data_IF_399044126422
#
_entry.id   IF_399044126422
#
_cell.length_a   1.000
_cell.length_b   1.000
_cell.length_c   1.000
_cell.angle_alpha   90.00
_cell.angle_beta   90.00
_cell.angle_gamma   90.00
#
_symmetry.space_group_name_H-M   'P 1'
#
loop_
_entity.id
_entity.type
_entity.pdbx_description
1 polymer ?
#
# COMPACT_ATOMS: atom_id res chain seq x y z
N UNK A 1 -1.43 4.17 -9.45
CA UNK A 1 -1.53 5.84 -10.30
C UNK A 1 0.02 5.83 -10.43
N UNK A 2 0.25 6.76 -11.89
CA UNK A 2 1.55 6.92 -12.26
C UNK A 2 1.51 8.58 -12.58
N UNK A 3 2.00 9.62 -12.16
CA UNK A 3 2.51 11.14 -12.61
C UNK A 3 3.85 11.66 -12.50
N UNK A 4 3.79 13.18 -13.01
CA UNK A 4 4.26 14.11 -12.60
C UNK A 4 3.86 15.47 -12.55
N UNK A 5 4.87 16.26 -11.96
CA UNK A 5 4.39 17.72 -11.56
C UNK A 5 5.34 18.51 -12.44
N UNK A 6 4.75 19.74 -13.22
CA UNK A 6 5.51 20.80 -13.75
C UNK A 6 5.85 22.21 -13.29
N UNK A 7 6.68 22.30 -13.19
CA UNK A 7 7.57 23.98 -13.10
C UNK A 7 7.52 24.58 -14.62
N UNK A 8 6.71 25.79 -14.81
CA UNK A 8 6.87 26.59 -15.93
C UNK A 8 7.52 25.17 -17.34
N UNK A 9 6.47 24.05 -17.50
CA UNK A 9 6.33 23.31 -18.68
C UNK A 9 7.41 22.47 -18.68
N UNK A 10 8.45 21.94 -17.18
CA UNK A 10 9.34 20.90 -17.01
C UNK A 10 9.18 20.57 -15.79
N UNK A 11 9.07 18.93 -16.16
CA UNK A 11 8.91 18.20 -15.67
C UNK A 11 9.74 18.30 -14.10
N UNK A 12 9.34 18.64 -12.78
CA UNK A 12 10.49 19.02 -11.65
C UNK A 12 10.56 17.15 -10.80
N UNK A 13 9.41 16.58 -10.66
CA UNK A 13 9.36 15.14 -10.10
C UNK A 13 8.23 14.14 -10.95
N UNK A 14 8.47 12.86 -10.18
CA UNK A 14 7.26 11.98 -10.83
C UNK A 14 7.01 11.38 -9.10
N UNK A 15 5.87 10.92 -9.21
CA UNK A 15 4.86 9.69 -8.70
C UNK A 15 4.31 8.64 -9.19
N UNK A 16 4.56 7.53 -7.88
CA UNK A 16 3.86 6.41 -8.21
C UNK A 16 2.91 6.23 -6.43
N UNK A 17 1.53 5.81 -7.39
CA UNK A 17 0.79 5.86 -5.89
C UNK A 17 0.45 4.22 -6.12
N UNK A 18 0.10 3.32 -5.02
CA UNK A 18 -0.79 2.26 -5.13
C UNK A 18 -1.72 2.11 -4.45
N UNK A 19 -3.04 1.81 -4.64
CA UNK A 19 -4.38 1.58 -3.70
C UNK A 19 -4.59 0.50 -3.36
N UNK A 20 -4.89 0.27 -2.64
CA UNK A 20 -5.91 -0.96 -1.53
C UNK A 20 -6.80 -0.26 -0.64
N UNK A 21 -8.30 -1.02 -0.56
CA UNK A 21 -8.87 -0.33 0.30
C UNK A 21 -8.61 1.24 -0.02
N UNK A 22 -8.73 2.06 1.50
CA UNK A 22 -8.58 3.04 2.06
C UNK A 22 -7.08 3.59 2.26
N UNK A 23 -6.15 2.60 2.08
CA UNK A 23 -4.44 2.30 1.74
C UNK A 23 -3.97 2.81 0.83
N UNK A 24 -3.08 3.66 0.86
CA UNK A 24 -2.09 3.80 -0.45
C UNK A 24 -0.60 4.00 0.32
N UNK A 25 0.11 3.01 -0.86
CA UNK A 25 1.05 3.31 -0.95
C UNK A 25 1.90 4.42 -2.23
N UNK A 26 2.89 5.19 -1.17
CA UNK A 26 3.28 6.74 -2.28
C UNK A 26 5.00 6.80 -2.18
N UNK A 27 5.41 6.56 -4.03
CA UNK A 27 6.32 6.83 -3.67
C UNK A 27 6.34 8.70 -4.81
N UNK A 28 7.40 9.14 -4.03
CA UNK A 28 7.43 10.53 -4.94
C UNK A 28 8.91 11.26 -4.76
N UNK A 29 9.25 11.56 -6.25
CA UNK A 29 10.95 11.95 -5.94
C UNK A 29 11.00 12.80 -6.76
N UNK A 30 11.59 14.05 -6.35
CA UNK A 30 12.11 15.53 -7.01
C UNK A 30 13.25 14.96 -6.88
N UNK A 31 13.76 15.89 -8.58
CA UNK A 31 15.13 15.80 -9.05
C UNK A 31 15.68 16.72 -8.41
N UNK A 32 17.51 16.42 -9.17
CA UNK A 32 18.04 16.94 -7.93
C UNK A 32 17.92 18.32 -7.81
N UNK A 33 18.11 18.76 -9.13
CA UNK A 33 17.86 20.59 -9.54
C UNK A 33 16.77 21.25 -8.94
N UNK A 34 15.58 20.87 -8.32
CA UNK A 34 14.39 21.52 -8.12
C UNK A 34 14.08 20.64 -6.70
N UNK A 35 15.26 19.84 -5.96
CA UNK A 35 14.82 19.85 -4.12
C UNK A 35 15.58 21.03 -3.67
N UNK A 36 14.53 21.95 -3.74
CA UNK A 36 14.79 23.10 -2.81
C UNK A 36 12.75 23.44 -2.24
N UNK A 37 12.82 24.22 -1.21
CA UNK A 37 11.84 24.60 -0.27
C UNK A 37 10.49 24.31 -0.95
N UNK A 38 10.16 24.41 -1.72
CA UNK A 38 8.75 24.29 -2.54
C UNK A 38 8.02 22.49 -2.54
N UNK A 39 9.24 21.44 -2.63
CA UNK A 39 8.80 20.52 -2.23
C UNK A 39 7.85 19.74 -1.51
N UNK A 40 8.06 20.46 -0.07
CA UNK A 40 7.06 20.29 0.64
C UNK A 40 5.49 20.71 0.64
N UNK A 41 5.62 21.59 0.10
CA UNK A 41 4.12 22.02 -1.10
C UNK A 41 3.64 21.32 -2.18
N UNK A 42 4.40 21.16 -3.02
CA UNK A 42 4.05 20.10 -4.31
C UNK A 42 3.97 19.04 -3.72
N UNK A 43 4.26 18.11 -2.72
CA UNK A 43 3.82 16.87 -2.19
C UNK A 43 2.97 17.16 -1.45
N UNK A 44 2.13 18.00 -0.99
CA UNK A 44 1.17 18.54 0.15
C UNK A 44 -0.30 18.23 -1.17
N UNK A 45 0.11 19.24 -1.94
CA UNK A 45 -1.17 18.83 -3.35
C UNK A 45 -0.92 17.88 -4.07
N UNK A 46 0.04 17.39 -4.32
CA UNK A 46 0.23 15.86 -5.14
C UNK A 46 -0.88 15.17 -3.94
N UNK A 47 -0.41 14.95 -2.88
CA UNK A 47 -1.64 13.83 -1.80
C UNK A 47 -2.74 14.35 -1.74
N UNK A 48 -3.10 16.14 -1.69
CA UNK A 48 -4.21 16.40 -1.79
C UNK A 48 -5.13 15.52 -2.97
N UNK A 49 -4.84 15.27 -4.11
CA UNK A 49 -4.74 15.06 -5.18
C UNK A 49 -5.24 13.66 -5.33
N UNK A 50 -4.37 12.95 -5.10
CA UNK A 50 -4.39 11.14 -4.88
C UNK A 50 -5.48 10.60 -3.68
N UNK A 51 -5.53 11.80 -2.57
CA UNK A 51 -6.43 11.02 -1.48
C UNK A 51 -7.45 11.40 -2.33
N UNK A 52 -7.84 12.50 -2.93
CA UNK A 52 -9.41 12.72 -3.41
C UNK A 52 -10.00 12.06 -4.60
N UNK A 53 -9.13 11.80 -5.77
CA UNK A 53 -8.96 10.94 -6.43
C UNK A 53 -9.13 9.35 -6.29
N UNK A 54 -8.45 8.60 -4.98
CA UNK A 54 -8.48 7.76 -5.13
C UNK A 54 -9.13 7.26 -3.95
N UNK A 55 -10.26 8.24 -2.71
CA UNK A 55 -10.72 7.61 -1.76
C UNK A 55 -10.09 7.39 -0.60
N UNK A 56 -8.67 7.69 -0.78
CA UNK A 56 -7.80 7.00 0.40
C UNK A 56 -7.62 7.89 1.25
N UNK A 57 -7.79 7.51 2.68
CA UNK A 57 -7.75 8.00 4.02
C UNK A 57 -6.38 7.38 4.60
N UNK A 58 -5.37 6.28 4.54
CA UNK A 58 -4.62 6.23 4.71
C UNK A 58 -3.07 5.97 3.69
N UNK A 59 -2.35 6.87 4.15
CA UNK A 59 -1.06 7.08 2.85
C UNK A 59 0.45 6.93 3.70
N UNK A 60 0.75 5.79 2.88
CA UNK A 60 2.22 4.93 3.25
C UNK A 60 3.26 5.23 2.74
N UNK A 61 4.52 5.53 3.39
CA UNK A 61 5.35 5.82 2.65
C UNK A 61 6.71 4.18 2.83
N UNK A 62 7.44 3.88 1.95
CA UNK A 62 7.78 2.65 1.96
C UNK A 62 9.46 3.00 2.70
N UNK A 63 9.91 2.08 3.26
CA UNK A 63 11.50 2.25 4.06
C UNK A 63 12.82 2.76 2.76
N UNK A 64 12.65 2.46 1.69
CA UNK A 64 13.77 3.00 0.77
C UNK A 64 13.23 4.03 0.68
N UNK A 65 12.25 4.89 0.25
CA UNK A 65 12.18 6.41 0.52
C UNK A 65 12.69 7.34 1.68
N UNK A 66 12.88 6.29 2.67
CA UNK A 66 13.46 6.90 3.91
C UNK A 66 14.80 7.16 4.19
N UNK A 67 15.26 5.88 3.43
CA UNK A 67 17.19 5.69 3.53
C UNK A 67 17.12 4.39 3.58
N UNK A 68 15.83 3.04 3.45
CA UNK A 68 16.80 1.54 3.79
C UNK A 68 17.10 1.71 2.20
N UNK A 69 18.43 0.74 2.57
CA UNK A 69 19.54 0.47 1.29
C UNK A 69 19.35 2.01 0.04
N UNK A 70 18.86 3.33 0.80
CA UNK A 70 19.27 4.21 0.09
C UNK A 70 19.59 5.56 1.13
N UNK A 71 21.56 5.59 0.63
CA UNK A 71 22.20 6.52 0.98
C UNK A 71 21.32 7.76 0.92
N UNK A 72 21.58 8.16 -0.29
CA UNK A 72 21.06 9.71 -0.64
C UNK A 72 19.66 10.46 0.22
N UNK A 73 18.79 8.84 0.14
CA UNK A 73 17.65 9.83 1.25
C UNK A 73 18.16 9.90 2.67
N UNK A 74 18.98 8.80 3.18
CA UNK A 74 19.37 9.32 4.53
C UNK A 74 20.69 10.55 4.31
N UNK A 75 21.33 11.03 3.74
CA UNK A 75 21.83 12.46 3.24
C UNK A 75 20.88 13.79 3.26
N UNK A 76 19.93 13.19 2.31
CA UNK A 76 18.95 14.02 2.49
C UNK A 76 17.97 14.25 3.82
N UNK A 77 18.38 13.37 4.94
CA UNK A 77 17.28 13.21 6.32
C UNK A 77 15.87 13.22 5.83
N UNK A 78 15.61 12.51 4.28
CA UNK A 78 14.29 12.50 3.95
C UNK A 78 13.00 11.99 5.21
N UNK A 79 13.45 11.26 6.15
CA UNK A 79 12.87 10.66 6.97
C UNK A 79 11.63 11.94 7.84
N UNK A 80 12.77 12.83 8.07
CA UNK A 80 11.91 14.13 8.40
C UNK A 80 11.32 14.87 7.92
N UNK A 81 11.74 14.94 6.67
CA UNK A 81 10.72 15.43 5.72
C UNK A 81 9.69 14.84 5.71
N UNK A 82 9.04 13.60 5.49
CA UNK A 82 7.86 13.18 5.89
C UNK A 82 7.38 13.35 7.59
N UNK A 83 7.80 13.02 8.46
CA UNK A 83 7.92 13.89 9.47
C UNK A 83 6.94 15.02 9.89
N UNK A 84 7.90 15.81 9.33
CA UNK A 84 7.46 17.14 9.33
C UNK A 84 5.82 17.39 8.91
N UNK A 85 5.61 16.61 8.22
CA UNK A 85 4.28 16.66 7.31
C UNK A 85 3.45 15.95 7.64
N UNK A 86 3.91 15.96 9.25
CA UNK A 86 2.58 14.77 10.16
C UNK A 86 2.68 13.43 9.80
N UNK A 87 3.30 12.58 9.07
CA UNK A 87 3.58 11.02 9.40
C UNK A 87 4.48 10.65 10.12
N UNK A 88 3.48 9.89 10.43
CA UNK A 88 4.21 8.93 12.22
C UNK A 88 4.84 7.44 11.65
N UNK A 89 5.69 6.95 12.23
CA UNK A 89 5.85 5.47 12.17
C UNK A 89 5.01 4.66 12.46
N UNK A 90 4.60 3.45 11.68
CA UNK A 90 3.81 2.47 12.69
C UNK A 90 4.47 1.63 13.36
N UNK A 91 5.98 1.21 13.49
CA UNK A 91 6.60 0.32 14.33
C UNK A 91 6.35 0.99 16.06
N UNK A 92 5.99 1.20 16.98
CA UNK A 92 6.01 1.86 18.54
C UNK A 92 7.82 1.83 18.78
N UNK A 93 8.51 0.93 18.31
CA UNK A 93 10.31 1.04 18.56
C UNK A 93 10.68 2.57 17.95
N UNK A 94 10.30 2.58 16.71
CA UNK A 94 10.66 3.69 15.65
C UNK A 94 10.39 5.31 16.50
N UNK A 95 8.39 4.97 16.93
CA UNK A 95 7.85 6.48 17.51
C UNK A 95 8.78 6.75 18.53
N UNK A 96 9.10 5.74 19.38
CA UNK A 96 10.09 5.96 20.75
C UNK A 96 11.20 6.61 20.29
N UNK A 97 11.65 6.02 19.07
CA UNK A 97 13.13 6.53 19.01
C UNK A 97 13.02 8.10 18.20
N UNK A 98 11.76 8.46 17.21
CA UNK A 98 11.42 9.86 16.71
C UNK A 98 10.98 10.53 17.84
N UNK A 99 10.89 10.64 19.06
CA UNK A 99 10.33 11.46 20.30
C UNK A 99 11.17 11.93 21.01
N UNK A 100 12.52 11.09 21.03
CA UNK A 100 13.70 11.00 21.88
C UNK A 100 14.77 12.01 20.28
N UNK A 101 14.50 11.52 19.38
CA UNK A 101 15.36 13.09 18.78
C UNK A 101 14.53 13.90 18.90
N UNK A 102 12.86 14.52 18.37
CA UNK A 102 12.30 15.52 18.76
C UNK A 102 12.78 16.29 19.67
N UNK A 103 13.16 15.47 21.20
CA UNK A 103 13.37 16.32 22.10
C UNK A 103 14.73 16.87 22.10
N UNK A 104 16.09 15.81 21.48
CA UNK A 104 17.04 16.44 21.15
C UNK A 104 16.99 17.84 19.90
N UNK A 105 15.92 17.60 18.73
CA UNK A 105 16.39 18.90 17.99
C UNK A 105 15.72 20.02 18.87
N UNK A 106 14.93 20.18 19.75
CA UNK A 106 14.04 20.95 19.95
C UNK A 106 15.02 21.75 21.36
N UNK A 107 15.84 20.96 22.21
CA UNK A 107 16.90 21.47 22.47
C UNK A 107 18.14 21.63 22.56
N UNK A 108 18.10 21.79 20.96
CA UNK A 108 19.47 22.19 20.43
C UNK A 108 19.22 22.12 18.34
N UNK A 109 19.06 23.52 18.04
CA UNK A 109 18.33 23.73 17.02
C UNK A 109 19.87 23.59 15.88
N UNK A 110 21.11 23.45 16.45
CA UNK A 110 22.16 23.19 15.51
C UNK A 110 22.03 21.10 15.86
N UNK A 111 21.50 20.77 16.74
CA UNK A 111 21.68 18.96 16.34
C UNK A 111 20.88 18.69 14.84
N UNK A 112 21.44 17.70 14.77
CA UNK A 112 21.37 16.77 13.63
C UNK A 112 21.30 15.41 13.91
N UNK A 113 20.24 14.50 13.03
CA UNK A 113 19.64 12.96 13.43
C UNK A 113 21.46 12.69 12.68
N UNK A 114 22.41 11.58 13.41
CA UNK A 114 23.33 11.26 13.18
C UNK A 114 22.76 9.79 11.63
N UNK A 115 23.01 9.88 10.76
CA UNK A 115 23.43 8.83 9.34
C UNK A 115 22.75 7.27 10.30
N UNK A 116 23.72 6.91 11.34
CA UNK A 116 23.13 5.41 11.86
C UNK A 116 21.62 5.45 12.55
N UNK A 117 21.21 6.79 13.44
CA UNK A 117 19.89 6.76 14.13
C UNK A 117 18.96 6.91 12.71
N UNK A 118 19.11 7.77 11.59
CA UNK A 118 18.38 7.66 10.22
C UNK A 118 18.20 6.49 9.61
N UNK A 119 19.12 5.38 9.65
CA UNK A 119 19.02 3.88 9.14
C UNK A 119 17.94 3.15 9.97
N UNK A 120 18.04 3.57 11.10
CA UNK A 120 17.21 2.96 12.24
C UNK A 120 15.57 3.20 12.02
N UNK A 121 15.71 4.85 11.90
CA UNK A 121 14.40 5.30 11.49
C UNK A 121 13.38 4.94 10.37
N UNK A 122 14.54 5.07 9.03
CA UNK A 122 14.02 4.28 7.75
C UNK A 122 13.70 2.65 7.38
N UNK A 123 13.23 1.82 8.77
CA UNK A 123 13.79 0.59 9.07
C UNK A 123 12.04 -0.05 9.17
N UNK A 124 11.24 1.04 8.70
CA UNK A 124 9.24 0.53 8.69
C UNK A 124 9.09 1.77 8.14
N UNK A 125 7.77 1.41 7.56
CA UNK A 125 6.69 2.37 6.83
C UNK A 125 6.49 3.64 7.55
N UNK A 126 6.42 4.91 7.37
CA UNK A 126 5.53 5.81 7.78
C UNK A 126 4.09 5.89 7.48
N UNK A 127 3.15 6.27 8.24
CA UNK A 127 1.94 6.53 7.66
C UNK A 127 1.19 8.03 8.37
N UNK A 128 0.51 8.81 6.98
CA UNK A 128 -0.40 9.99 7.05
C UNK A 128 -1.93 9.45 6.86
N UNK A 129 -2.76 9.86 8.50
CA UNK A 129 -3.89 9.73 8.33
C UNK A 129 -5.17 10.08 8.60
N UNK A 130 -5.81 10.38 7.35
CA UNK A 130 -6.82 11.76 7.58
C UNK A 130 -7.68 11.30 8.47
N UNK A 131 -8.32 12.63 9.10
CA UNK A 131 -9.75 12.58 10.09
C UNK A 131 -10.91 11.45 9.63
N UNK A 132 -10.89 10.76 10.76
CA UNK A 132 -11.99 9.66 10.25
C UNK A 132 -11.67 8.35 9.81
N UNK A 133 -10.05 8.65 10.02
CA UNK A 133 -9.60 7.24 9.63
C UNK A 133 -9.26 5.88 11.14
N UNK A 134 -9.00 4.52 10.83
CA UNK A 134 -9.25 4.09 11.83
C UNK A 134 -7.66 4.05 12.31
N UNK A 135 -7.06 4.64 12.71
CA UNK A 135 -5.35 5.09 13.73
C UNK A 135 -4.62 3.84 13.62
N UNK A 136 -3.92 3.12 12.80
CA UNK A 136 -2.57 2.37 13.16
C UNK A 136 -3.39 1.26 12.11
N UNK A 137 -4.63 0.64 11.92
CA UNK A 137 -4.69 -0.58 10.86
C UNK A 137 -4.42 -1.14 10.16
N UNK A 138 -2.92 -0.18 9.26
CA UNK A 138 -2.38 -0.43 8.39
C UNK A 138 -0.67 -1.03 8.88
N UNK A 139 -0.57 -0.84 10.00
CA UNK A 139 0.91 -0.47 10.75
C UNK A 139 1.79 -1.51 10.41
N UNK A 140 1.03 -2.93 10.60
CA UNK A 140 1.69 -4.48 9.93
C UNK A 140 1.30 -4.81 9.06
N UNK A 141 0.50 -4.09 8.22
CA UNK A 141 0.07 -4.98 6.84
C UNK A 141 1.80 -4.61 5.93
N UNK A 142 1.59 -6.03 5.27
CA UNK A 142 3.04 -5.98 4.19
C UNK A 142 2.19 -6.59 2.52
N UNK A 143 2.67 -5.97 1.58
CA UNK A 143 1.98 -7.04 0.70
C UNK A 143 2.87 -7.97 0.10
N UNK A 144 4.26 -7.45 0.26
CA UNK A 144 5.16 -8.63 0.27
C UNK A 144 4.98 -10.04 1.22
N UNK A 145 4.55 -10.02 2.62
CA UNK A 145 3.58 -10.89 3.30
C UNK A 145 2.64 -12.14 2.52
N UNK A 146 1.89 -11.12 1.91
CA UNK A 146 0.86 -12.13 0.99
C UNK A 146 1.73 -12.71 0.20
N UNK A 147 2.58 -12.02 -0.44
CA UNK A 147 3.14 -12.72 -1.89
C UNK A 147 4.07 -14.26 -1.07
N UNK A 148 4.82 -13.82 0.19
CA UNK A 148 5.02 -15.31 0.71
C UNK A 148 4.91 -16.09 1.05
N UNK A 149 3.10 -15.65 1.10
CA UNK A 149 2.14 -16.68 2.14
C UNK A 149 1.75 -17.64 0.62
N UNK A 150 1.29 -16.69 0.05
CA UNK A 150 1.05 -17.66 -1.62
C UNK A 150 2.22 -18.32 -2.34
N UNK A 151 3.75 -17.92 -2.06
CA UNK A 151 5.19 -18.82 -2.84
C UNK A 151 4.73 -19.94 -1.65
N UNK A 152 4.61 -19.59 -0.25
CA UNK A 152 4.47 -21.17 0.56
C UNK A 152 3.64 -21.68 0.55
N UNK A 153 2.26 -21.78 -0.05
CA UNK A 153 1.13 -21.94 -0.20
C UNK A 153 1.53 -23.06 -1.94
N UNK A 154 1.94 -22.24 -2.65
CA UNK A 154 2.72 -23.02 -3.91
C UNK A 154 3.44 -24.16 -3.71
N UNK A 155 4.13 -23.47 -2.95
CA UNK A 155 5.53 -24.84 -2.52
C UNK A 155 5.03 -26.19 -2.18
N UNK A 156 4.38 -26.11 -0.62
CA UNK A 156 3.40 -26.66 -0.03
C UNK A 156 2.51 -27.67 -0.46
N UNK A 157 1.49 -27.10 -1.33
CA UNK A 157 0.39 -28.14 -1.64
C UNK A 157 0.34 -28.20 -3.05
N UNK A 158 0.70 -27.26 -3.87
CA UNK A 158 0.97 -27.49 -4.99
C UNK A 158 2.44 -27.90 -6.27
N UNK A 159 3.15 -28.78 -5.15
CA UNK A 159 4.37 -28.71 -5.88
C UNK A 159 5.52 -27.94 -6.69
N UNK A 160 5.28 -26.62 -6.27
CA UNK A 160 5.99 -25.14 -7.04
C UNK A 160 5.35 -25.16 -8.02
N UNK A 161 3.96 -25.70 -8.80
CA UNK A 161 3.47 -25.24 -10.26
C UNK A 161 2.37 -24.54 -10.23
N UNK A 162 3.03 -23.48 -10.31
CA UNK A 162 1.62 -22.25 -10.45
C UNK A 162 0.85 -22.49 -11.03
N UNK A 163 1.03 -22.46 -12.55
CA UNK A 163 -0.39 -22.78 -13.22
C UNK A 163 -1.49 -23.76 -12.81
N UNK A 164 -1.19 -25.06 -12.51
CA UNK A 164 -1.90 -25.67 -11.40
C UNK A 164 -2.98 -25.08 -9.92
N UNK A 165 -1.57 -24.39 -9.25
CA UNK A 165 -2.25 -23.68 -8.39
C UNK A 165 -3.24 -22.52 -8.65
N UNK A 166 -2.67 -21.66 -9.97
CA UNK A 166 -3.51 -20.33 -10.22
C UNK A 166 -5.61 -21.36 -10.30
N UNK A 167 -4.76 -22.47 -11.02
CA UNK A 167 -6.13 -23.21 -12.33
C UNK A 167 -7.37 -23.44 -10.49
N UNK A 168 -6.62 -24.47 -9.93
CA UNK A 168 -7.42 -25.19 -8.70
C UNK A 168 -7.63 -24.02 -7.87
N UNK A 169 -7.17 -22.93 -7.02
CA UNK A 169 -7.80 -21.78 -6.44
C UNK A 169 -8.86 -21.36 -7.29
N UNK A 170 -8.64 -21.19 -8.47
CA UNK A 170 -10.32 -20.46 -9.31
C UNK A 170 -11.02 -20.90 -9.16
N UNK A 171 -10.84 -22.63 -9.15
CA UNK A 171 -12.44 -23.24 -9.08
C UNK A 171 -12.44 -23.12 -7.88
N UNK A 172 -11.70 -23.21 -6.72
CA UNK A 172 -12.11 -23.38 -5.69
C UNK A 172 -12.79 -21.71 -5.36
N UNK A 173 -12.24 -20.89 -5.39
CA UNK A 173 -13.43 -19.84 -4.91
C UNK A 173 -13.91 -19.56 -5.86
N UNK A 174 -14.42 -19.77 -6.73
CA UNK A 174 -16.08 -19.50 -7.81
C UNK A 174 -17.02 -20.67 -7.07
N UNK A 175 -16.51 -21.83 -6.78
CA UNK A 175 -17.47 -22.67 -6.20
C UNK A 175 -17.83 -22.01 -4.63
N UNK A 176 -17.10 -21.44 -4.05
CA UNK A 176 -16.95 -20.45 -2.55
C UNK A 176 -18.14 -19.44 -2.66
N UNK A 177 -17.94 -18.96 -3.99
CA UNK A 177 -18.78 -17.58 -4.08
C UNK A 177 -20.15 -18.21 -4.71
N UNK A 178 -20.43 -19.38 -4.68
CA UNK A 178 -21.55 -19.92 -6.15
C UNK A 178 -21.69 -19.25 -7.48
N UNK A 179 -20.50 -18.89 -8.05
CA UNK A 179 -20.54 -18.65 -9.39
C UNK A 179 -19.88 -19.54 -10.66
N UNK A 180 -20.89 -19.64 -11.52
CA UNK A 180 -20.45 -20.26 -12.47
C UNK A 180 -19.99 -19.88 -13.56
N UNK A 181 -18.44 -19.88 -13.94
CA UNK A 181 -17.48 -19.36 -14.59
C UNK A 181 -17.70 -19.38 -16.48
N UNK A 182 -18.28 -20.86 -16.49
CA UNK A 182 -18.75 -20.92 -17.85
C UNK A 182 -18.65 -19.79 -18.49
N UNK A 183 -19.78 -18.83 -18.55
CA UNK A 183 -20.29 -18.06 -19.18
C UNK A 183 -19.62 -16.47 -19.27
N UNK A 184 -18.59 -16.45 -18.23
CA UNK A 184 -17.50 -15.70 -18.07
C UNK A 184 -16.31 -15.40 -19.00
N UNK A 185 -16.55 -13.97 -19.41
CA UNK A 185 -15.22 -13.10 -20.54
C UNK A 185 -13.93 -14.01 -20.25
N UNK A 186 -12.96 -14.32 -21.17
CA UNK A 186 -11.72 -14.26 -20.96
C UNK A 186 -11.13 -13.32 -19.47
N UNK A 187 -11.27 -11.84 -20.13
CA UNK A 187 -10.59 -11.01 -19.09
C UNK A 187 -11.08 -11.30 -17.59
N UNK A 188 -12.43 -11.73 -17.29
CA UNK A 188 -12.88 -11.53 -15.80
C UNK A 188 -12.40 -12.81 -15.44
N UNK A 189 -12.26 -14.34 -15.95
CA UNK A 189 -12.04 -15.57 -16.03
C UNK A 189 -10.36 -15.00 -15.55
N UNK A 190 -9.24 -14.63 -16.32
CA UNK A 190 -8.20 -13.81 -15.52
C UNK A 190 -7.51 -13.19 -14.59
N UNK A 191 -8.75 -12.30 -14.24
CA UNK A 191 -9.31 -11.69 -12.91
C UNK A 191 -9.22 -12.56 -12.08
N UNK A 192 -10.43 -13.53 -11.93
CA UNK A 192 -10.86 -14.71 -11.05
C UNK A 192 -9.19 -14.97 -10.38
N UNK A 193 -8.29 -15.75 -11.55
CA UNK A 193 -7.45 -16.29 -11.69
C UNK A 193 -6.30 -15.70 -10.45
N UNK A 194 -6.35 -14.52 -10.88
CA UNK A 194 -5.67 -13.52 -10.24
C UNK A 194 -5.49 -13.27 -9.06
N UNK A 195 -6.97 -12.56 -8.34
CA UNK A 195 -7.18 -12.52 -6.86
C UNK A 195 -7.48 -14.08 -6.45
N UNK A 196 -7.58 -15.41 -6.73
CA UNK A 196 -7.92 -16.49 -6.68
C UNK A 196 -6.75 -17.32 -5.46
N UNK A 197 -5.58 -16.71 -5.81
CA UNK A 197 -4.03 -17.25 -5.13
C UNK A 197 -4.27 -16.74 -3.69
N UNK A 198 -4.80 -15.16 -3.55
CA UNK A 198 -4.40 -14.15 -2.75
C UNK A 198 -5.96 -14.91 -1.81
N UNK A 199 -6.86 -15.16 -2.47
CA UNK A 199 -8.58 -15.43 -1.72
C UNK A 199 -8.30 -16.92 -0.60
N UNK A 200 -7.34 -17.56 -1.78
CA UNK A 200 -7.30 -18.87 -1.22
C UNK A 200 -6.44 -19.28 0.05
N UNK A 201 -5.61 -18.09 0.59
CA UNK A 201 -4.93 -17.55 1.97
C UNK A 201 -5.94 -17.38 2.84
N UNK A 202 -7.76 -16.86 2.69
CA UNK A 202 -8.32 -16.45 3.46
C UNK A 202 -9.05 -18.06 4.25
N UNK A 203 -8.91 -18.01 5.07
CA UNK A 203 -9.33 -19.17 6.49
C UNK A 203 -10.87 -19.64 6.09
N UNK A 204 -12.00 -18.02 5.82
CA UNK A 204 -13.31 -18.16 5.66
C UNK A 204 -13.99 -17.40 4.45
N UNK A 205 -13.56 -17.53 3.35
CA UNK A 205 -14.10 -17.22 2.18
C UNK A 205 -15.69 -18.17 2.38
N UNK A 206 -15.49 -19.27 2.77
CA UNK A 206 -17.01 -19.90 2.44
C UNK A 206 -17.79 -19.52 3.45
N UNK A 207 -17.77 -19.06 4.26
CA UNK A 207 -18.40 -18.40 5.74
C UNK A 207 -18.93 -16.97 5.56
N UNK A 208 -18.40 -16.47 4.63
CA UNK A 208 -18.50 -14.89 4.14
C UNK A 208 -20.22 -14.89 3.54
N UNK A 209 -21.23 -14.29 4.13
CA UNK A 209 -22.28 -13.88 3.23
C UNK A 209 -22.49 -13.53 2.10
N UNK A 210 -24.04 -14.10 1.86
CA UNK A 210 -24.36 -13.82 0.16
C UNK A 210 -23.78 -12.30 -0.33
N UNK A 211 -24.01 -11.09 0.65
CA UNK A 211 -24.17 -9.84 0.20
C UNK A 211 -22.19 -9.57 0.08
N UNK A 212 -21.56 -9.90 0.79
CA UNK A 212 -20.36 -9.84 0.96
C UNK A 212 -19.52 -10.65 -0.39
N UNK A 213 -19.88 -12.11 -0.83
CA UNK A 213 -19.74 -12.99 -1.63
C UNK A 213 -19.87 -12.12 -2.94
N UNK A 214 -21.35 -11.57 -3.65
CA UNK A 214 -21.87 -10.99 -4.19
C UNK A 214 -21.24 -9.44 -4.24
N UNK A 215 -20.29 -8.68 -3.70
CA UNK A 215 -19.77 -7.84 -3.46
C UNK A 215 -18.42 -7.98 -4.30
N UNK A 216 -17.56 -9.36 -3.50
CA UNK A 216 -16.32 -9.55 -4.01
C UNK A 216 -16.13 -10.02 -5.38
N UNK A 217 -17.32 -10.93 -5.92
CA UNK A 217 -17.83 -11.16 -7.63
C UNK A 217 -17.64 -9.35 -8.27
N UNK A 218 -18.41 -9.00 -7.99
CA UNK A 218 -18.60 -7.35 -8.55
C UNK A 218 -17.46 -6.63 -8.55
N UNK A 219 -16.48 -7.24 -7.47
CA UNK A 219 -15.01 -6.51 -7.28
C UNK A 219 -13.80 -7.18 -8.47
N UNK A 220 -14.02 -8.36 -8.65
CA UNK A 220 -13.17 -9.06 -9.41
C UNK A 220 -13.72 -8.81 -10.50
N UNK A 221 -15.10 -8.51 -11.39
CA UNK A 221 -15.40 -7.89 -12.52
C UNK A 221 -15.00 -6.62 -12.79
N UNK A 222 -15.12 -6.14 -11.99
CA UNK A 222 -14.56 -4.48 -12.13
C UNK A 222 -12.75 -4.13 -12.54
N UNK A 223 -11.97 -5.01 -12.23
CA UNK A 223 -11.05 -5.16 -12.40
C UNK A 223 -10.53 -5.39 -14.20
N UNK A 224 -11.28 -5.49 -14.61
CA UNK A 224 -11.82 -5.57 -16.05
C UNK A 224 -11.59 -4.73 -16.59
N UNK A 225 -12.01 -3.32 -16.04
CA UNK A 225 -12.77 -2.32 -16.69
C UNK A 225 -11.36 -1.55 -17.01
N UNK A 226 -11.51 -0.50 -17.76
CA UNK A 226 -10.74 0.26 -19.01
C UNK A 226 -9.76 1.21 -17.48
N UNK A 227 -10.62 1.23 -16.66
CA UNK A 227 -9.96 2.20 -15.45
C UNK A 227 -10.22 1.51 -13.63
N UNK A 228 -8.83 1.18 -12.99
CA UNK A 228 -9.06 0.65 -11.68
C UNK A 228 -9.69 1.38 -10.97
N UNK A 229 -9.92 2.79 -11.37
CA UNK A 229 -10.55 3.31 -9.82
C UNK A 229 -12.29 3.02 -9.44
N UNK A 230 -12.85 2.52 -10.56
CA UNK A 230 -14.17 1.63 -10.02
C UNK A 230 -13.51 0.29 -9.04
N UNK A 231 -12.69 -0.38 -9.70
CA UNK A 231 -12.24 -1.53 -8.42
C UNK A 231 -11.80 -0.82 -7.26
N UNK A 232 -10.71 0.18 -7.00
CA UNK A 232 -10.56 0.74 -6.04
C UNK A 232 -11.76 1.01 -5.14
N UNK A 233 -12.69 2.04 -5.47
CA UNK A 233 -13.93 2.14 -4.47
C UNK A 233 -14.52 0.97 -3.99
N UNK A 234 -15.00 -0.23 -4.84
CA UNK A 234 -15.44 -1.61 -4.30
C UNK A 234 -14.53 -1.90 -3.56
N UNK A 235 -13.27 -1.78 -3.00
CA UNK A 235 -12.34 -2.41 -2.48
C UNK A 235 -12.44 -1.62 -1.22
N UNK A 236 -12.56 -0.34 -0.83
CA UNK A 236 -13.03 0.48 0.04
C UNK A 236 -14.26 0.16 1.05
N UNK A 237 -15.44 -0.06 -0.06
CA UNK A 237 -16.58 -0.44 0.78
C UNK A 237 -16.48 -2.28 1.25
N UNK A 238 -15.77 -2.81 0.90
CA UNK A 238 -16.02 -4.40 1.27
C UNK A 238 -14.92 -4.37 2.11
N UNK A 239 -15.61 -3.96 3.80
CA UNK A 239 -15.32 -4.76 4.99
C UNK A 239 -14.74 -5.76 5.29
N UNK A 240 -15.05 -6.78 4.63
CA UNK A 240 -14.57 -8.40 5.15
C UNK A 240 -13.27 -8.76 4.19
N UNK A 241 -13.21 -8.04 3.23
CA UNK A 241 -11.86 -8.48 2.40
C UNK A 241 -11.30 -7.52 3.12
N UNK A 242 -11.02 -5.83 3.25
CA UNK A 242 -9.78 -5.26 3.85
C UNK A 242 -9.24 -5.79 5.07
N UNK A 243 -10.18 -6.44 5.96
CA UNK A 243 -10.11 -7.61 7.45
C UNK A 243 -9.24 -8.64 7.33
N UNK A 244 -9.68 -9.51 6.25
CA UNK A 244 -8.83 -10.30 5.97
C UNK A 244 -7.51 -10.23 5.52
N UNK A 245 -7.74 -9.37 4.12
CA UNK A 245 -6.16 -8.55 4.13
C UNK A 245 -5.43 -8.29 5.04
N UNK A 246 -5.79 -7.21 5.74
CA UNK A 246 -5.15 -7.17 7.06
C UNK A 246 -4.27 -8.17 8.24
N UNK A 247 -5.33 -9.17 8.02
CA UNK A 247 -4.99 -10.29 8.89
C UNK A 247 -3.89 -11.04 8.24
N UNK A 248 -3.87 -11.24 6.61
CA UNK A 248 -2.89 -11.90 6.02
C UNK A 248 -1.76 -11.60 6.00
N UNK A 249 -2.10 -9.95 5.73
CA UNK A 249 -0.79 -9.26 4.99
C UNK A 249 0.19 -9.09 6.71
N UNK A 250 -0.16 -9.31 7.94
CA UNK A 250 0.63 -9.40 8.97
C UNK A 250 1.57 -10.18 9.23
#
# INVERSE_FOLDING_TARGET
>A
MAGFTVKNGVPINYIEAIGLCEWMEVGFNTFYTFRVGETGWIYAQVLRCLCHLMGTTCVSVYPYQLGHDNEEAIDSGAFWFYRKLGFRPGRPELSQLVEREERKIAANPKYRTSARTLRRLAAGHVFYELPGSEVGSWDRFSTRKIGLRANAAMASRFGGDARRMRAETARAVARNLGQDTSKWSSAEKASLENFAVTLALFPALSSWGRDEKDALVRLIRAKTDRDEMHYLYLTQNHRRLRDALLKVGR
#
